data_IF_997834701176
#
_entry.id   IF_997834701176
#
_cell.length_a   1.000
_cell.length_b   1.000
_cell.length_c   1.000
_cell.angle_alpha   90.00
_cell.angle_beta   90.00
_cell.angle_gamma   90.00
#
_symmetry.space_group_name_H-M   'P 1'
#
loop_
_entity.id
_entity.type
_entity.pdbx_description
1 polymer ?
#
# COMPACT_ATOMS: atom_id res chain seq x y z
N UNK A 1 -29.90 -0.99 -16.79
CA UNK A 1 -29.04 -1.06 -15.19
C UNK A 1 -29.73 -0.59 -14.42
N UNK A 2 -30.23 -1.42 -13.13
CA UNK A 2 -30.75 -1.27 -11.99
C UNK A 2 -29.80 0.08 -11.27
N UNK A 3 -30.65 1.20 -10.75
CA UNK A 3 -29.87 1.90 -9.65
C UNK A 3 -28.93 0.98 -8.82
N UNK A 4 -29.39 -0.26 -8.36
CA UNK A 4 -28.84 -1.19 -7.27
C UNK A 4 -27.70 -1.86 -7.78
N UNK A 5 -27.75 -2.67 -8.90
CA UNK A 5 -26.77 -2.97 -9.90
C UNK A 5 -25.40 -2.49 -9.69
N UNK A 6 -25.91 -1.26 -10.12
CA UNK A 6 -24.71 0.45 -9.75
C UNK A 6 -23.80 0.77 -9.23
N UNK A 7 -25.04 0.72 -7.41
CA UNK A 7 -24.55 0.65 -6.28
C UNK A 7 -23.36 0.14 -5.71
N UNK A 8 -24.09 -1.69 -6.43
CA UNK A 8 -23.06 -2.56 -5.52
C UNK A 8 -22.28 -2.82 -7.01
N UNK A 9 -21.86 -2.48 -8.13
CA UNK A 9 -20.88 -2.72 -8.69
C UNK A 9 -19.65 -1.00 -7.84
N UNK A 10 -20.36 -0.12 -7.34
CA UNK A 10 -19.51 1.18 -6.89
C UNK A 10 -18.43 0.52 -6.25
N UNK A 11 -19.56 0.01 -5.14
CA UNK A 11 -19.40 -0.65 -3.62
C UNK A 11 -17.88 -1.97 -3.70
N UNK A 12 -18.35 -2.36 -4.93
CA UNK A 12 -17.10 -3.62 -5.10
C UNK A 12 -15.46 -3.15 -5.34
N UNK A 13 -15.75 -2.28 -6.22
CA UNK A 13 -14.62 -1.52 -6.77
C UNK A 13 -13.91 -1.27 -5.37
N UNK A 14 -14.84 -0.17 -4.89
CA UNK A 14 -14.28 0.71 -3.39
C UNK A 14 -13.53 -0.26 -2.27
N UNK A 15 -14.24 -1.37 -2.43
CA UNK A 15 -13.20 -2.46 -1.47
C UNK A 15 -12.14 -3.18 -1.87
N UNK A 16 -12.30 -3.14 -3.51
CA UNK A 16 -10.83 -3.34 -4.12
C UNK A 16 -10.08 -2.86 -4.06
N UNK A 17 -10.37 -1.29 -4.24
CA UNK A 17 -9.46 -0.33 -3.85
C UNK A 17 -8.81 -0.06 -2.77
N UNK A 18 -9.63 -0.30 -1.52
CA UNK A 18 -9.10 -0.10 -0.81
C UNK A 18 -8.60 -1.43 0.28
N UNK A 19 -8.45 -2.79 -0.12
CA UNK A 19 -7.77 -3.81 -0.48
C UNK A 19 -6.28 -3.49 -0.64
N UNK A 20 -6.27 -3.20 -1.98
CA UNK A 20 -4.56 -2.71 -3.00
C UNK A 20 -4.22 -1.89 -2.42
N UNK A 21 -4.67 -1.08 -2.03
CA UNK A 21 -4.17 0.25 -1.61
C UNK A 21 -3.50 -0.21 0.10
N UNK A 22 -4.24 -0.72 1.26
CA UNK A 22 -3.65 -1.22 2.08
C UNK A 22 -2.92 -1.90 2.35
N UNK A 23 -2.92 -3.51 1.02
CA UNK A 23 -1.33 -4.37 0.59
C UNK A 23 -0.60 -3.31 -0.36
N UNK A 24 -0.02 -2.00 -0.67
CA UNK A 24 0.55 -1.09 -1.05
C UNK A 24 1.02 -0.40 0.15
N UNK A 25 0.27 0.02 1.13
CA UNK A 25 0.60 0.38 1.89
C UNK A 25 1.85 -0.17 2.91
N UNK A 26 1.09 -1.41 3.16
CA UNK A 26 1.72 -2.46 4.16
C UNK A 26 3.03 -2.91 3.66
N UNK A 27 3.33 -2.93 2.37
CA UNK A 27 4.52 -3.44 1.57
C UNK A 27 5.26 -2.42 1.50
N UNK A 28 5.02 -1.13 1.45
CA UNK A 28 5.75 0.09 1.42
C UNK A 28 6.53 0.36 2.62
N UNK A 29 5.79 0.41 3.72
CA UNK A 29 6.72 0.55 4.93
C UNK A 29 7.04 -0.36 5.58
N UNK A 30 6.83 -1.56 4.80
CA UNK A 30 7.46 -3.09 5.56
C UNK A 30 9.08 -3.33 4.77
N UNK A 31 8.97 -2.53 3.68
CA UNK A 31 10.17 -2.20 3.02
C UNK A 31 10.88 -1.38 3.51
N UNK A 32 10.63 0.11 3.85
CA UNK A 32 11.29 1.04 4.68
C UNK A 32 12.03 0.76 5.72
N UNK A 33 10.82 -0.02 6.61
CA UNK A 33 11.51 -0.48 8.15
C UNK A 33 12.80 -1.35 8.19
N UNK A 34 12.84 -2.20 7.00
CA UNK A 34 13.86 -2.96 6.49
C UNK A 34 14.90 -2.58 5.75
N UNK A 35 15.06 -1.71 5.15
CA UNK A 35 16.17 -0.50 4.90
C UNK A 35 16.52 0.04 5.58
N UNK A 36 15.70 0.71 6.13
CA UNK A 36 16.05 1.23 7.44
C UNK A 36 17.21 0.79 8.69
N UNK A 37 16.82 -0.69 9.10
CA UNK A 37 17.24 -1.29 9.73
C UNK A 37 18.72 -1.64 9.21
N UNK A 38 18.72 -2.15 7.87
CA UNK A 38 20.26 -2.35 6.93
C UNK A 38 20.66 -1.32 6.80
N UNK A 39 20.60 0.00 7.02
CA UNK A 39 21.27 1.28 6.83
C UNK A 39 22.11 1.61 8.33
N UNK A 40 21.32 1.14 9.23
CA UNK A 40 21.76 0.83 10.83
C UNK A 40 22.61 -0.22 10.77
N UNK A 41 22.60 -1.06 10.41
CA UNK A 41 23.82 -2.84 10.48
C UNK A 41 24.69 -2.17 10.13
N UNK A 42 24.69 -1.43 8.29
CA UNK A 42 25.75 -1.01 7.79
C UNK A 42 26.61 0.12 7.94
N UNK A 43 26.21 0.62 8.72
CA UNK A 43 26.76 1.69 9.57
C UNK A 43 27.50 1.63 11.26
N UNK A 44 26.88 0.65 11.77
CA UNK A 44 27.22 0.08 13.19
C UNK A 44 28.80 -1.17 12.55
N UNK A 45 28.63 -1.35 11.18
CA UNK A 45 29.60 -2.72 10.74
C UNK A 45 31.26 -1.51 10.65
N UNK A 46 30.73 -0.54 9.59
CA UNK A 46 31.48 0.18 9.36
C UNK A 46 32.61 1.12 10.80
N UNK A 47 31.62 1.14 11.71
CA UNK A 47 31.86 2.26 12.86
C UNK A 47 33.38 1.04 13.23
N UNK A 48 32.60 0.14 13.28
CA UNK A 48 33.24 -1.40 14.41
C UNK A 48 34.78 -1.53 13.66
N UNK A 49 34.54 -1.32 12.65
CA UNK A 49 35.51 -1.77 11.40
C UNK A 49 36.58 -0.74 11.48
N UNK A 50 36.34 0.54 12.00
CA UNK A 50 37.45 1.99 11.76
C UNK A 50 37.19 2.46 10.46
N UNK A 51 36.40 2.03 9.68
CA UNK A 51 36.34 2.75 8.42
C UNK A 51 35.67 4.53 8.19
N UNK A 52 34.73 4.58 9.22
CA UNK A 52 34.07 5.77 9.54
C UNK A 52 34.69 6.15 10.87
N UNK A 53 34.53 7.89 10.58
CA UNK A 53 35.15 8.06 11.94
C UNK A 53 33.50 8.01 13.19
N UNK A 54 33.77 8.00 13.72
CA UNK A 54 32.78 7.90 15.06
C UNK A 54 31.68 8.93 15.34
N UNK A 55 31.66 10.04 14.83
CA UNK A 55 31.38 11.28 14.74
C UNK A 55 30.39 11.24 13.32
N UNK A 56 30.66 10.91 11.98
CA UNK A 56 29.77 10.98 11.15
C UNK A 56 28.88 9.21 11.35
N UNK A 57 29.15 8.17 11.97
CA UNK A 57 28.12 7.47 12.00
C UNK A 57 27.23 7.63 13.35
N UNK A 58 27.95 8.31 14.07
CA UNK A 58 26.86 8.62 15.33
C UNK A 58 25.73 9.38 14.49
N UNK A 59 26.09 10.68 13.91
CA UNK A 59 25.40 11.51 13.06
C UNK A 59 23.99 10.79 12.54
N UNK A 60 24.55 9.57 11.52
CA UNK A 60 23.47 8.87 10.62
C UNK A 60 22.68 8.10 11.65
N UNK A 61 23.30 6.72 12.58
CA UNK A 61 22.42 6.67 13.23
C UNK A 61 21.35 7.76 13.88
N UNK A 62 21.73 8.89 14.57
CA UNK A 62 20.71 8.97 15.60
C UNK A 62 19.63 9.80 14.40
N UNK A 63 19.63 10.23 12.78
CA UNK A 63 19.06 10.56 11.99
C UNK A 63 17.98 9.73 11.55
N UNK A 64 18.35 8.31 11.43
CA UNK A 64 17.72 7.15 10.86
C UNK A 64 17.25 6.84 12.11
N UNK A 65 17.60 6.59 13.31
CA UNK A 65 16.41 6.22 14.54
C UNK A 65 15.23 7.33 14.66
N UNK A 66 16.04 8.65 14.34
CA UNK A 66 14.62 10.02 14.64
C UNK A 66 13.55 9.69 13.51
N UNK A 67 13.97 9.01 12.14
CA UNK A 67 13.30 9.04 11.22
C UNK A 67 12.25 7.73 11.49
N UNK A 68 12.80 6.59 11.92
CA UNK A 68 11.85 5.54 12.22
C UNK A 68 11.02 5.74 13.81
N UNK A 69 11.49 6.40 14.50
CA UNK A 69 10.49 7.39 15.49
C UNK A 69 9.22 8.00 15.24
N UNK A 70 9.76 8.70 14.48
CA UNK A 70 8.26 9.77 13.41
C UNK A 70 7.64 9.19 12.97
N UNK A 71 7.79 7.80 11.88
CA UNK A 71 7.61 7.67 10.64
C UNK A 71 6.47 6.31 11.43
N UNK A 72 6.89 5.61 12.67
CA UNK A 72 6.47 4.60 12.89
C UNK A 72 6.15 3.55 12.09
N UNK A 73 7.08 3.32 11.19
CA UNK A 73 6.84 2.69 10.12
C UNK A 73 6.69 1.00 10.15
N UNK A 74 6.81 0.28 11.07
CA UNK A 74 6.56 -1.15 11.81
C UNK A 74 4.86 -1.07 11.78
N UNK A 75 5.03 0.29 12.75
CA UNK A 75 2.89 -0.06 13.48
C UNK A 75 2.06 0.35 12.52
N UNK A 76 2.61 1.50 11.01
CA UNK A 76 1.90 1.60 10.23
C UNK A 76 1.37 0.18 9.34
N UNK A 77 2.44 -0.44 9.04
CA UNK A 77 2.90 -1.74 8.56
C UNK A 77 1.93 -2.81 8.65
N UNK A 78 2.08 -3.03 10.12
CA UNK A 78 1.13 -3.98 10.86
C UNK A 78 -0.60 -3.56 10.51
N UNK A 79 -0.78 -1.95 11.06
CA UNK A 79 -2.09 -1.69 10.65
C UNK A 79 -2.53 -1.93 9.20
N UNK A 80 -1.89 -1.39 8.44
CA UNK A 80 -2.56 -1.46 6.86
C UNK A 80 -2.56 -3.30 6.41
N UNK A 81 -1.72 -4.40 7.24
CA UNK A 81 -1.79 -5.72 7.09
C UNK A 81 -3.12 -6.07 7.63
N UNK A 82 -3.53 -5.54 9.05
CA UNK A 82 -4.10 -6.22 9.04
C UNK A 82 -5.67 -5.64 8.39
N UNK A 83 -5.75 -4.38 7.85
CA UNK A 83 -7.15 -3.56 7.78
C UNK A 83 -6.91 -4.84 5.87
N UNK A 84 -5.89 -4.48 5.27
CA UNK A 84 -5.69 -5.07 3.53
C UNK A 84 -6.57 -6.43 3.96
N UNK A 85 -5.99 -7.43 4.86
CA UNK A 85 -6.95 -8.60 5.43
C UNK A 85 -8.26 -8.66 5.79
N UNK A 86 -8.84 -7.64 6.28
CA UNK A 86 -10.27 -7.37 6.63
C UNK A 86 -10.64 -7.29 5.10
N UNK A 87 -10.60 -6.32 4.94
CA UNK A 87 -11.02 -5.83 3.32
C UNK A 87 -10.99 -7.17 2.48
N UNK A 88 -9.75 -8.09 1.99
CA UNK A 88 -9.71 -9.23 1.51
C UNK A 88 -11.07 -10.04 1.65
N UNK A 89 -11.16 -10.34 3.16
CA UNK A 89 -12.31 -10.98 3.40
C UNK A 89 -14.13 -10.31 3.36
N UNK A 90 -14.08 -9.07 3.29
CA UNK A 90 -15.22 -8.41 2.90
C UNK A 90 -15.20 -8.84 1.01
N UNK A 91 -14.26 -8.23 0.95
CA UNK A 91 -14.15 -8.66 -0.65
C UNK A 91 -14.74 -10.26 -1.20
N UNK A 92 -14.38 -11.36 -0.60
CA UNK A 92 -14.45 -12.50 -0.92
C UNK A 92 -15.73 -12.89 -0.44
N UNK A 93 -16.73 -12.59 0.57
CA UNK A 93 -17.76 -12.53 1.29
C UNK A 93 -18.77 -11.65 0.33
N UNK A 94 -18.51 -10.89 -0.54
CA UNK A 94 -19.31 -9.59 -0.97
C UNK A 94 -20.81 -9.95 -1.02
N UNK A 95 -20.76 -11.15 -1.96
CA UNK A 95 -22.11 -11.99 -2.87
C UNK A 95 -22.87 -12.81 -2.06
N UNK A 96 -21.98 -13.32 -0.26
CA UNK A 96 -22.92 -13.76 0.53
C UNK A 96 -23.83 -12.35 1.67
N UNK A 97 -23.10 -11.24 1.51
CA UNK A 97 -23.64 -9.86 2.49
C UNK A 97 -25.03 -9.56 1.84
N UNK A 98 -25.58 -8.53 2.30
CA UNK A 98 -26.61 -8.08 2.01
C UNK A 98 -25.30 -6.39 1.71
N UNK A 99 -26.13 -5.82 0.93
CA UNK A 99 -25.60 -4.35 -0.04
C UNK A 99 -25.46 -3.66 1.38
N UNK A 100 -26.04 -3.00 2.38
CA UNK A 100 -26.23 -2.42 3.49
C UNK A 100 -24.90 -2.65 4.27
N UNK A 101 -25.10 -4.39 4.29
CA UNK A 101 -24.31 -4.89 5.59
C UNK A 101 -22.69 -4.35 4.99
N UNK A 102 -21.99 -4.89 4.23
CA UNK A 102 -20.85 -4.81 3.33
C UNK A 102 -21.00 -3.00 3.36
N UNK A 103 -21.52 -2.40 3.01
CA UNK A 103 -21.19 -0.63 3.28
C UNK A 103 -21.05 -0.40 4.75
N UNK A 104 -21.77 -0.63 5.58
CA UNK A 104 -21.42 -0.73 7.16
C UNK A 104 -19.76 -0.99 7.47
N UNK A 105 -20.30 -2.34 7.24
CA UNK A 105 -18.80 -2.56 7.33
C UNK A 105 -17.69 -2.12 6.60
N UNK A 106 -17.54 -1.77 5.53
CA UNK A 106 -16.72 -0.69 4.46
C UNK A 106 -16.82 0.71 5.24
N UNK A 107 -17.66 1.13 5.90
CA UNK A 107 -17.11 2.29 6.45
C UNK A 107 -16.99 2.53 7.87
N UNK A 108 -16.51 1.05 8.26
CA UNK A 108 -16.38 0.80 9.97
C UNK A 108 -14.63 0.84 9.76
N UNK A 109 -13.94 0.36 8.63
CA UNK A 109 -13.22 -0.02 7.73
C UNK A 109 -12.25 1.35 7.46
N UNK A 110 -13.09 1.94 6.91
CA UNK A 110 -12.82 3.85 6.37
C UNK A 110 -12.36 4.54 7.43
N UNK A 111 -12.85 4.06 8.99
CA UNK A 111 -12.50 4.58 10.35
C UNK A 111 -11.36 4.74 10.28
N UNK A 112 -10.63 3.58 10.17
CA UNK A 112 -9.61 3.12 10.32
C UNK A 112 -8.13 3.44 9.37
N UNK A 113 -8.80 4.19 8.42
CA UNK A 113 -7.56 4.19 7.36
C UNK A 113 -6.52 4.99 7.50
N UNK A 114 -5.17 4.84 7.47
CA UNK A 114 -4.08 5.70 7.82
C UNK A 114 -4.04 7.12 6.45
N UNK A 115 -3.51 8.00 7.02
CA UNK A 115 -2.65 9.36 6.14
C UNK A 115 -2.45 8.42 4.49
N UNK A 116 -2.91 8.95 3.70
CA UNK A 116 -2.77 8.80 2.59
C UNK A 116 -1.60 8.98 1.92
N UNK A 117 -0.42 7.66 1.05
CA UNK A 117 0.30 7.71 0.34
C UNK A 117 -0.31 8.27 -1.33
N UNK A 118 -0.15 9.14 -1.32
CA UNK A 118 -0.90 9.41 -2.76
C UNK A 118 -0.22 9.19 -3.88
N UNK A 119 1.16 8.81 -4.15
CA UNK A 119 2.24 8.04 -4.79
C UNK A 119 1.30 6.44 -5.15
N UNK A 120 0.81 5.63 -3.73
CA UNK A 120 0.42 4.53 -4.42
C UNK A 120 -1.01 4.27 -4.23
N UNK A 121 -1.98 5.40 -4.50
CA UNK A 121 -3.43 5.72 -4.81
C UNK A 121 -3.69 5.23 -6.36
N UNK A 122 -2.90 5.88 -7.33
CA UNK A 122 -3.61 5.61 -8.99
C UNK A 122 -2.90 3.86 -8.94
N UNK A 123 -1.41 3.61 -8.85
CA UNK A 123 -0.95 1.96 -8.26
C UNK A 123 -2.42 1.15 -8.33
N UNK A 124 -2.85 1.54 -6.36
CA UNK A 124 -4.24 0.84 -5.96
C UNK A 124 -5.45 0.90 -7.01
N UNK A 125 -5.40 1.73 -7.72
CA UNK A 125 -6.89 1.58 -8.59
C UNK A 125 -6.35 0.97 -9.61
N UNK A 126 -5.29 1.02 -10.07
CA UNK A 126 -5.21 -0.01 -11.71
C UNK A 126 -5.09 -1.15 -11.17
N UNK A 127 -4.63 -1.72 -9.83
CA UNK A 127 -4.70 -2.99 -9.30
C UNK A 127 -6.03 -3.75 -9.13
N UNK A 128 -7.31 -2.91 -8.90
CA UNK A 128 -8.20 -3.31 -8.06
C UNK A 128 -9.06 -3.20 -9.54
N UNK A 129 -8.99 -2.58 -10.46
CA UNK A 129 -9.33 -2.14 -12.15
C UNK A 129 -8.98 -4.08 -12.86
N UNK A 130 -7.94 -4.17 -12.24
CA UNK A 130 -7.43 -5.75 -12.83
C UNK A 130 -7.94 -6.93 -12.45
N UNK A 131 -8.45 -6.60 -10.97
CA UNK A 131 -8.75 -7.27 -10.42
C UNK A 131 -10.22 -7.77 -10.48
N UNK A 132 -11.17 -6.87 -10.74
CA UNK A 132 -12.55 -6.66 -11.67
C UNK A 132 -12.69 -7.31 -12.81
N UNK A 133 -11.64 -7.25 -13.87
CA UNK A 133 -11.00 -7.63 -15.38
C UNK A 133 -11.74 -6.44 -16.04
N UNK A 134 -11.46 -5.09 -15.22
CA UNK A 134 -11.98 -4.20 -15.97
C UNK A 134 -10.60 -3.50 -16.78
N UNK A 135 -9.76 -4.57 -17.21
CA UNK A 135 -8.21 -4.15 -17.98
C UNK A 135 -8.81 -3.31 -19.43
N UNK A 136 -7.52 -2.91 -19.58
CA UNK A 136 -7.32 -2.23 -21.32
C UNK A 136 -7.75 -3.19 -22.56
N UNK A 137 -7.26 -4.98 -22.18
CA UNK A 137 -7.61 -6.07 -22.63
C UNK A 137 -8.89 -6.17 -23.07
N UNK A 138 -9.78 -5.86 -21.69
CA UNK A 138 -11.42 -5.89 -22.04
C UNK A 138 -12.02 -4.61 -22.59
N UNK A 139 -11.60 -4.40 -23.63
CA UNK A 139 -12.01 -2.85 -23.82
C UNK A 139 -12.40 -1.37 -22.97
N UNK A 140 -11.53 -1.22 -21.85
CA UNK A 140 -11.53 -0.15 -20.88
C UNK A 140 -10.70 1.11 -21.26
N UNK A 141 -11.24 2.03 -21.05
CA UNK A 141 -9.88 2.93 -21.71
C UNK A 141 -9.16 3.28 -19.82
N UNK A 142 -7.90 3.29 -20.76
CA UNK A 142 -7.01 3.53 -19.24
C UNK A 142 -6.56 5.37 -19.21
N UNK A 143 -7.51 5.18 -18.00
CA UNK A 143 -7.56 6.79 -17.55
C UNK A 143 -5.75 7.67 -17.93
N UNK A 144 -5.00 7.04 -17.28
CA UNK A 144 -3.50 7.41 -17.78
C UNK A 144 -2.19 6.91 -17.17
N UNK A 145 -1.42 6.58 -17.59
CA UNK A 145 -0.08 6.40 -17.56
C UNK A 145 1.01 6.69 -16.47
N UNK A 146 1.08 5.34 -15.66
CA UNK A 146 1.74 5.45 -14.16
C UNK A 146 3.16 6.60 -14.24
N UNK A 147 2.94 7.76 -13.08
CA UNK A 147 3.89 8.25 -13.11
C UNK A 147 5.35 7.94 -12.50
N UNK A 148 6.46 8.84 -12.83
CA UNK A 148 7.30 8.21 -12.64
C UNK A 148 7.82 7.82 -10.96
N UNK A 149 7.43 8.74 -10.39
CA UNK A 149 6.99 8.26 -8.82
C UNK A 149 5.95 7.13 -8.19
N UNK A 150 5.22 7.08 -9.15
CA UNK A 150 4.20 5.86 -8.56
C UNK A 150 5.05 4.55 -9.61
N UNK A 151 5.67 4.21 -10.54
CA UNK A 151 6.78 3.52 -10.74
C UNK A 151 7.48 3.36 -9.80
N UNK A 152 8.23 4.16 -9.15
CA UNK A 152 9.33 4.02 -8.12
C UNK A 152 8.89 3.36 -6.90
N UNK A 153 7.84 3.79 -6.57
CA UNK A 153 6.73 3.06 -5.39
C UNK A 153 6.74 1.84 -5.62
N UNK A 154 6.33 0.98 -6.66
CA UNK A 154 5.83 0.17 -7.34
C UNK A 154 7.34 -0.78 -7.20
N UNK A 155 8.14 -0.49 -7.76
CA UNK A 155 9.55 -0.78 -7.57
C UNK A 155 10.01 -1.61 -6.66
N UNK A 156 9.67 -0.38 -5.64
CA UNK A 156 10.55 -0.50 -4.24
C UNK A 156 9.43 -1.50 -3.53
N UNK A 157 8.00 -1.25 -3.76
CA UNK A 157 7.29 -2.55 -2.74
C UNK A 157 7.42 -4.40 -3.78
N UNK A 158 8.24 -3.85 -5.02
CA UNK A 158 8.40 -5.38 -5.22
C UNK A 158 7.47 -5.88 -5.97
N UNK A 159 6.21 -4.93 -6.61
CA UNK A 159 4.83 -5.14 -7.13
C UNK A 159 5.23 -4.44 -9.31
N UNK A 160 4.97 -5.70 -10.03
CA UNK A 160 5.20 -5.00 -11.39
C UNK A 160 3.29 -5.34 -11.45
N UNK A 161 3.04 -4.00 -11.81
CA UNK A 161 1.69 -4.38 -12.95
C UNK A 161 2.06 -4.68 -14.36
N UNK A 162 1.78 -6.14 -15.07
CA UNK A 162 2.10 -6.41 -16.19
C UNK A 162 1.02 -5.45 -16.65
N UNK A 163 1.65 -4.27 -17.21
CA UNK A 163 0.79 -4.13 -18.11
C UNK A 163 1.12 -4.47 -19.92
N UNK A 164 0.48 -5.31 -20.43
CA UNK A 164 0.91 -5.64 -22.15
C UNK A 164 0.98 -4.91 -22.59
N UNK A 165 1.65 -4.15 -23.35
CA UNK A 165 1.91 -3.28 -24.17
C UNK A 165 1.85 -3.88 -25.40
#
# INVERSE_FOLDING_TARGET
MDNREQTAQHLKFSIAYSFWYENFMYKFFDRLDKLTALILMLVAICTVAGLCSAIISGLIITVVVFFQLTTKAGVKSQAAKTLSREYEALYSHFDDYDIEEVKAKFLEFEKKDNDEVDALAHPARLAALAMLGMTSANGYAEERNLSPTERLALLFIGKRLEYKH
#
